data_IF_256690476733
#
_entry.id   IF_256690476733
#
_cell.length_a   1.000
_cell.length_b   1.000
_cell.length_c   1.000
_cell.angle_alpha   90.00
_cell.angle_beta   90.00
_cell.angle_gamma   90.00
#
_symmetry.space_group_name_H-M   'P 1'
#
loop_
_entity.id
_entity.type
_entity.pdbx_description
1 polymer ?
#
# COMPACT_ATOMS: atom_id res chain seq x y z
N UNK A 1 8.28 7.29 24.52
CA UNK A 1 7.05 7.56 24.92
C UNK A 1 6.72 5.93 24.64
N UNK A 2 6.39 5.36 26.21
CA UNK A 2 5.97 3.93 26.31
C UNK A 2 4.82 4.16 26.57
N UNK A 3 3.76 3.60 25.45
CA UNK A 3 2.38 2.60 25.45
C UNK A 3 1.97 1.41 25.61
N UNK A 4 1.98 1.67 27.61
CA UNK A 4 1.78 0.33 27.80
C UNK A 4 0.31 0.16 27.94
N UNK A 5 -0.25 -0.67 26.97
CA UNK A 5 -1.72 -0.77 26.74
C UNK A 5 -1.91 -2.22 28.00
N UNK A 6 -2.59 -1.92 28.63
CA UNK A 6 -2.68 -3.47 29.71
C UNK A 6 -4.11 -4.05 29.41
N UNK A 7 -3.92 -4.86 28.25
CA UNK A 7 -4.85 -5.60 27.60
C UNK A 7 -3.61 -6.63 27.05
N UNK A 8 -4.41 -7.75 26.49
CA UNK A 8 -3.75 -8.72 25.84
C UNK A 8 -3.97 -8.03 24.52
N UNK A 9 -2.12 -7.95 23.87
CA UNK A 9 -1.93 -7.16 22.84
C UNK A 9 -2.64 -7.36 21.53
N UNK A 10 -3.12 -8.45 21.49
CA UNK A 10 -3.69 -9.25 20.23
C UNK A 10 -2.36 -9.82 19.39
N UNK A 11 -2.82 -10.45 18.30
CA UNK A 11 -1.67 -10.74 17.24
C UNK A 11 -0.78 -9.34 16.49
N UNK A 12 0.61 -9.40 16.69
CA UNK A 12 1.71 -8.60 15.76
C UNK A 12 0.98 -8.37 14.46
N UNK A 13 1.40 -7.55 13.82
CA UNK A 13 1.28 -7.16 12.14
C UNK A 13 2.01 -8.67 11.84
N UNK A 14 3.06 -8.91 12.47
CA UNK A 14 3.77 -10.19 11.57
C UNK A 14 3.43 -11.38 11.51
N UNK A 15 2.38 -11.47 12.58
CA UNK A 15 1.59 -12.34 12.84
C UNK A 15 0.25 -12.44 12.30
N UNK A 16 0.00 -11.75 11.73
CA UNK A 16 -1.46 -11.69 10.45
C UNK A 16 -1.33 -11.56 9.27
N UNK A 17 -1.64 -12.48 8.15
CA UNK A 17 -1.67 -11.74 6.95
C UNK A 17 -2.35 -10.62 6.15
N UNK A 18 -2.57 -10.10 5.06
CA UNK A 18 -2.96 -8.65 4.46
C UNK A 18 -4.20 -8.70 4.91
N UNK A 19 -4.90 -9.95 4.21
CA UNK A 19 -6.05 -9.95 4.27
C UNK A 19 -6.72 -9.67 5.54
N UNK A 20 -6.21 -9.83 6.97
CA UNK A 20 -6.67 -10.23 7.95
C UNK A 20 -6.34 -8.30 8.40
N UNK A 21 -5.35 -7.75 7.89
CA UNK A 21 -5.28 -6.42 8.06
C UNK A 21 -6.05 -5.41 7.58
N UNK A 22 -6.53 -5.86 5.64
CA UNK A 22 -7.21 -4.96 5.44
C UNK A 22 -8.70 -5.99 6.34
N UNK A 23 -9.03 -6.42 6.76
CA UNK A 23 -10.51 -6.74 7.53
C UNK A 23 -10.39 -5.96 8.60
N UNK A 24 -9.49 -6.05 9.46
CA UNK A 24 -9.21 -5.09 10.44
C UNK A 24 -9.05 -3.04 10.32
N UNK A 25 -8.91 -3.19 8.81
CA UNK A 25 -8.81 -1.40 8.79
C UNK A 25 -9.58 -1.01 8.08
N UNK A 26 -10.46 -1.76 6.96
CA UNK A 26 -11.67 -0.69 6.35
C UNK A 26 -12.40 0.04 7.32
N UNK A 27 -12.67 -1.13 8.30
CA UNK A 27 -13.70 -0.69 8.92
C UNK A 27 -14.01 1.15 9.48
N UNK A 28 -12.45 1.27 9.64
CA UNK A 28 -11.98 2.24 10.18
C UNK A 28 -11.74 3.13 9.38
N UNK A 29 -11.69 3.31 7.86
CA UNK A 29 -11.42 4.08 6.70
C UNK A 29 -12.20 4.69 6.44
N UNK A 30 -12.42 5.52 5.37
CA UNK A 30 -13.35 6.51 4.85
C UNK A 30 -13.51 5.62 3.30
N UNK A 31 -14.53 4.50 3.66
CA UNK A 31 -14.76 3.79 2.57
C UNK A 31 -15.74 3.93 1.79
N UNK A 32 -17.04 4.94 2.37
CA UNK A 32 -18.27 5.73 1.66
C UNK A 32 -18.52 6.97 1.57
N UNK A 33 -19.06 7.91 0.99
CA UNK A 33 -19.17 9.26 0.59
C UNK A 33 -19.72 9.67 -0.49
N UNK A 34 -19.74 10.87 -0.88
CA UNK A 34 -20.22 11.41 -2.21
C UNK A 34 -19.20 11.33 -2.96
N UNK A 35 -17.94 11.18 -2.93
CA UNK A 35 -16.73 11.47 -3.53
C UNK A 35 -15.87 10.10 -3.97
N UNK A 36 -16.71 9.08 -3.12
CA UNK A 36 -16.44 7.54 -3.12
C UNK A 36 -17.21 7.16 -4.76
N UNK A 37 -16.34 7.12 -5.84
CA UNK A 37 -17.22 6.20 -7.00
C UNK A 37 -17.00 5.03 -6.67
N UNK A 38 -15.92 4.23 -6.51
CA UNK A 38 -15.72 3.01 -6.16
C UNK A 38 -15.41 2.58 -4.99
N UNK A 39 -15.72 1.62 -4.30
CA UNK A 39 -15.26 1.24 -2.91
C UNK A 39 -13.89 0.79 -2.51
N UNK A 40 -13.49 0.71 -1.61
CA UNK A 40 -11.97 -0.24 -1.46
C UNK A 40 -12.06 -1.64 -2.30
N UNK A 41 -11.16 -2.00 -2.70
CA UNK A 41 -10.84 -3.25 -3.09
C UNK A 41 -10.38 -3.06 -4.44
N UNK A 42 -10.73 -2.67 -5.38
CA UNK A 42 -10.51 -2.26 -6.64
C UNK A 42 -8.67 -1.31 -6.63
N UNK A 43 -7.64 -1.84 -7.87
CA UNK A 43 -7.03 -1.22 -8.06
C UNK A 43 -6.67 -0.06 -7.80
N UNK A 44 -7.39 1.17 -7.87
CA UNK A 44 -7.25 2.61 -7.42
C UNK A 44 -8.33 3.20 -6.89
N UNK A 45 -8.11 4.41 -6.31
CA UNK A 45 -8.86 5.28 -5.63
C UNK A 45 -9.71 6.29 -7.17
N UNK A 46 -10.97 6.27 -7.48
CA UNK A 46 -11.85 7.12 -8.58
C UNK A 46 -12.46 8.20 -7.68
N UNK A 47 -11.85 9.64 -7.61
CA UNK A 47 -12.29 10.65 -6.86
C UNK A 47 -13.38 11.46 -7.45
N UNK A 48 -14.50 11.81 -7.19
CA UNK A 48 -15.21 12.54 -8.00
C UNK A 48 -14.68 13.99 -7.66
N UNK A 49 -14.68 14.94 -8.46
CA UNK A 49 -13.80 16.50 -8.09
C UNK A 49 -14.88 17.55 -9.40
N UNK A 50 -14.76 18.77 -8.93
CA UNK A 50 -15.38 19.51 -9.52
C UNK A 50 -15.51 19.46 -11.31
N UNK A 51 -13.85 19.50 -11.59
CA UNK A 51 -13.73 19.22 -12.81
C UNK A 51 -13.27 18.30 -13.62
N UNK A 52 -14.23 17.40 -12.82
CA UNK A 52 -13.68 15.64 -13.55
C UNK A 52 -13.64 14.85 -12.56
N UNK A 53 -12.77 13.53 -13.18
CA UNK A 53 -12.42 12.60 -12.18
C UNK A 53 -10.55 12.37 -11.84
N UNK A 54 -10.45 11.90 -10.46
CA UNK A 54 -9.25 12.02 -10.51
C UNK A 54 -8.74 10.33 -10.04
N UNK A 55 -7.94 9.61 -10.85
CA UNK A 55 -7.61 8.16 -10.22
C UNK A 55 -6.26 8.66 -9.48
N UNK A 56 -6.44 7.60 -8.40
CA UNK A 56 -5.24 7.79 -7.39
C UNK A 56 -5.15 6.12 -6.99
N UNK A 57 -3.85 5.55 -7.24
CA UNK A 57 -3.05 4.65 -6.40
C UNK A 57 -2.38 5.35 -6.06
N UNK A 58 -1.67 3.79 -4.82
CA UNK A 58 -0.16 4.30 -4.48
C UNK A 58 0.40 2.86 -3.99
N UNK A 59 1.85 2.54 -4.79
CA UNK A 59 2.48 1.25 -4.27
C UNK A 59 4.04 1.33 -4.40
N UNK A 60 4.33 0.88 -3.17
CA UNK A 60 5.74 0.78 -2.87
C UNK A 60 6.88 -0.28 -3.66
N UNK A 61 8.12 -0.34 -3.06
CA UNK A 61 9.21 -0.60 -4.09
C UNK A 61 10.13 -0.66 -2.39
N UNK A 62 10.11 -1.98 -1.81
CA UNK A 62 11.42 -2.09 -0.86
C UNK A 62 12.21 -3.56 -1.32
N UNK A 63 13.37 -2.79 -1.13
CA UNK A 63 14.86 -3.74 -1.10
C UNK A 63 14.93 -4.61 -0.72
N UNK A 64 15.29 -5.75 -0.99
CA UNK A 64 15.30 -7.01 -0.87
C UNK A 64 13.92 -7.96 -0.57
N UNK A 65 12.86 -6.93 -1.02
CA UNK A 65 11.61 -7.40 -1.39
C UNK A 65 11.30 -7.71 -2.52
N UNK A 66 10.87 -6.50 -2.95
CA UNK A 66 10.40 -6.73 -4.80
C UNK A 66 11.60 -6.12 -5.85
N UNK A 67 12.89 -5.49 -4.77
CA UNK A 67 14.08 -5.04 -6.11
C UNK A 67 15.24 -5.44 -5.37
N UNK A 68 16.56 -5.64 -5.62
CA UNK A 68 17.75 -5.70 -5.29
C UNK A 68 18.79 -4.49 -6.03
N UNK A 69 19.49 -4.33 -5.02
CA UNK A 69 20.32 -2.89 -5.89
C UNK A 69 21.61 -3.71 -6.35
N UNK A 70 21.71 -5.16 -5.56
CA UNK A 70 22.95 -6.05 -6.63
C UNK A 70 21.97 -7.66 -6.44
N UNK A 71 21.93 -7.76 -7.47
CA UNK A 71 21.34 -9.42 -7.74
C UNK A 71 21.80 -10.53 -7.25
N UNK A 72 21.95 -11.69 -6.79
CA UNK A 72 23.43 -13.09 -6.65
C UNK A 72 23.88 -13.22 -7.76
N UNK A 73 23.72 -12.70 -9.15
CA UNK A 73 25.02 -12.67 -10.34
C UNK A 73 25.98 -11.43 -10.52
N UNK A 74 25.69 -10.72 -9.66
CA UNK A 74 26.44 -9.23 -9.69
C UNK A 74 25.72 -8.29 -10.67
N UNK A 75 24.52 -8.47 -11.46
CA UNK A 75 23.48 -7.12 -12.17
C UNK A 75 23.54 -6.26 -10.83
N UNK A 76 23.46 -4.82 -11.37
CA UNK A 76 22.81 -4.00 -10.46
C UNK A 76 22.03 -3.34 -10.93
N UNK A 77 21.04 -2.99 -9.88
CA UNK A 77 19.63 -2.60 -10.51
C UNK A 77 20.43 -1.00 -10.17
N UNK A 78 20.26 0.15 -11.67
CA UNK A 78 20.00 1.34 -11.06
C UNK A 78 19.04 2.41 -11.15
N UNK A 79 19.32 3.02 -10.92
CA UNK A 79 18.18 4.34 -10.50
C UNK A 79 16.73 4.19 -11.73
N UNK A 80 17.67 4.62 -13.07
CA UNK A 80 16.93 4.08 -13.97
C UNK A 80 15.93 2.99 -14.06
N UNK A 81 16.44 1.97 -13.61
CA UNK A 81 15.90 0.43 -13.63
C UNK A 81 14.70 0.38 -12.66
N UNK A 82 15.15 1.04 -11.68
CA UNK A 82 13.91 1.03 -10.54
C UNK A 82 12.99 2.02 -10.79
N UNK A 83 13.37 3.28 -11.20
CA UNK A 83 12.20 4.65 -11.53
C UNK A 83 11.21 4.02 -12.73
N UNK A 84 11.55 3.02 -13.43
CA UNK A 84 11.08 2.36 -15.11
C UNK A 84 10.07 1.57 -14.04
N UNK A 85 10.76 0.42 -13.23
CA UNK A 85 9.37 -0.39 -12.33
C UNK A 85 8.81 0.12 -12.14
N UNK A 86 8.94 1.40 -11.09
CA UNK A 86 7.70 2.40 -10.07
C UNK A 86 6.70 2.49 -11.20
N UNK A 87 7.06 3.23 -12.50
CA UNK A 87 6.45 3.93 -12.99
C UNK A 87 5.30 2.72 -13.59
N UNK A 88 5.72 1.89 -14.16
CA UNK A 88 4.93 0.84 -14.63
C UNK A 88 4.49 0.22 -13.49
N UNK A 89 4.58 -0.28 -12.24
CA UNK A 89 3.83 -0.85 -11.06
C UNK A 89 2.51 -0.05 -11.16
N UNK A 90 1.76 1.61 -10.96
CA UNK A 90 1.22 2.12 -10.70
C UNK A 90 0.40 2.36 -12.06
#
# INVERSE_FOLDING_TARGET
MTHEHAGDPGPTVSQVGEGRLLEAFLPVATTEGPHVAVGPGDDCAVVDTPGGRVVVTTDTLTVDQDFRAVWPDGVRTTGADLGHKCAAQN
#
